data_IF_774845185414
#
_entry.id   IF_774845185414
#
_cell.length_a   1.000
_cell.length_b   1.000
_cell.length_c   1.000
_cell.angle_alpha   90.00
_cell.angle_beta   90.00
_cell.angle_gamma   90.00
#
_symmetry.space_group_name_H-M   'P 1'
#
loop_
_entity.id
_entity.type
_entity.pdbx_description
1 polymer ?
#
# COMPACT_ATOMS: atom_id res chain seq x y z
N UNK A 1 1.76 11.88 22.20
CA UNK A 1 1.83 10.94 23.40
C UNK A 1 0.82 10.12 24.25
N UNK A 2 -0.28 9.64 23.32
CA UNK A 2 -1.06 8.55 23.91
C UNK A 2 -0.17 7.24 23.48
N UNK A 3 0.02 7.44 22.05
CA UNK A 3 1.10 6.05 21.28
C UNK A 3 1.92 5.94 22.10
N UNK A 4 2.90 6.71 22.44
CA UNK A 4 4.11 6.87 23.04
C UNK A 4 4.19 5.96 24.35
N UNK A 5 2.88 6.34 25.40
CA UNK A 5 2.70 5.37 26.60
C UNK A 5 2.60 4.19 26.16
N UNK A 6 1.51 3.96 25.60
CA UNK A 6 1.09 2.49 25.62
C UNK A 6 2.16 1.73 24.42
N UNK A 7 3.60 2.16 23.68
CA UNK A 7 4.36 1.12 23.05
C UNK A 7 5.64 1.45 24.10
N UNK A 8 6.01 2.09 24.74
CA UNK A 8 7.04 2.14 25.81
C UNK A 8 6.72 1.44 26.96
N UNK A 9 5.23 1.26 28.00
CA UNK A 9 5.07 0.79 28.88
C UNK A 9 4.11 -0.27 28.96
N UNK A 10 3.49 -0.70 27.60
CA UNK A 10 2.35 -1.49 27.33
C UNK A 10 2.70 -2.79 26.35
N UNK A 11 3.88 -3.15 26.67
CA UNK A 11 4.61 -4.35 25.69
C UNK A 11 4.18 -4.50 24.37
N UNK A 12 3.98 -3.41 23.35
CA UNK A 12 2.96 -2.96 22.18
C UNK A 12 4.86 -3.59 21.22
N UNK A 13 4.57 -4.47 20.57
CA UNK A 13 5.86 -4.87 19.74
C UNK A 13 5.60 -3.89 18.24
N UNK A 14 4.60 -3.93 17.73
CA UNK A 14 4.41 -3.21 16.65
C UNK A 14 3.33 -2.31 16.47
N UNK A 15 3.12 -1.27 15.27
CA UNK A 15 2.48 -0.63 14.60
C UNK A 15 2.00 -0.81 13.49
N UNK A 16 0.95 -1.42 13.22
CA UNK A 16 0.84 -1.71 11.89
C UNK A 16 -0.01 -0.62 11.06
N UNK A 17 0.47 -0.10 10.14
CA UNK A 17 -0.64 0.53 9.07
C UNK A 17 -0.72 -0.43 7.93
N UNK A 18 -2.24 0.42 7.40
CA UNK A 18 -2.84 -0.41 5.82
C UNK A 18 -2.50 0.36 4.89
N UNK A 19 -1.23 1.47 5.12
CA UNK A 19 -1.28 2.52 4.12
C UNK A 19 0.23 3.09 3.72
N UNK A 20 0.72 3.07 2.41
CA UNK A 20 2.18 3.24 2.44
C UNK A 20 3.14 4.86 2.51
N UNK A 21 1.99 5.77 2.74
CA UNK A 21 1.54 6.75 2.98
C UNK A 21 2.00 7.42 4.43
N UNK A 22 1.00 6.86 5.57
CA UNK A 22 0.92 6.77 6.88
C UNK A 22 2.29 5.74 7.30
N UNK A 23 3.06 4.72 7.19
CA UNK A 23 3.70 4.33 7.13
C UNK A 23 5.14 4.51 7.07
N UNK A 24 5.30 5.67 6.00
CA UNK A 24 6.60 6.34 6.00
C UNK A 24 6.42 7.52 6.73
N UNK A 25 4.98 8.54 6.75
CA UNK A 25 5.05 9.52 7.52
C UNK A 25 5.52 9.18 9.14
N UNK A 26 4.96 8.53 9.67
CA UNK A 26 5.41 7.80 10.89
C UNK A 26 6.87 7.04 10.86
N UNK A 27 7.52 6.18 10.22
CA UNK A 27 8.60 5.70 10.40
C UNK A 27 9.87 6.12 9.77
N UNK A 28 9.45 7.53 8.78
CA UNK A 28 10.95 8.40 8.18
C UNK A 28 10.74 9.69 8.67
N UNK A 29 9.15 10.49 8.33
CA UNK A 29 9.24 12.10 8.30
C UNK A 29 9.19 12.42 9.83
N UNK A 30 8.66 11.83 10.78
CA UNK A 30 8.37 12.09 12.17
C UNK A 30 10.52 11.93 12.75
N UNK A 31 10.84 11.24 12.42
CA UNK A 31 12.10 11.39 13.31
C UNK A 31 13.09 12.53 12.37
N UNK A 32 12.64 12.21 10.98
CA UNK A 32 13.34 13.47 10.83
C UNK A 32 13.24 15.19 11.32
N UNK A 33 11.65 15.49 11.71
CA UNK A 33 11.12 16.59 12.07
C UNK A 33 11.09 16.78 13.40
N UNK A 34 11.97 16.20 14.55
CA UNK A 34 11.87 16.18 15.87
C UNK A 34 12.80 17.00 16.25
N UNK A 35 14.00 17.68 15.65
CA UNK A 35 14.98 18.07 16.07
C UNK A 35 14.70 19.40 17.31
N UNK A 36 13.45 20.22 17.01
CA UNK A 36 13.27 21.01 18.05
C UNK A 36 12.35 20.48 19.48
N UNK A 37 11.86 19.06 19.34
CA UNK A 37 11.45 18.68 20.59
C UNK A 37 12.42 18.31 21.51
N UNK A 38 11.70 18.09 23.12
CA UNK A 38 12.36 17.99 24.20
C UNK A 38 13.12 16.47 23.78
N UNK A 39 14.45 15.88 24.71
CA UNK A 39 15.40 14.72 24.44
C UNK A 39 13.87 13.60 24.53
N UNK A 40 13.13 13.38 25.87
CA UNK A 40 11.94 12.44 26.17
C UNK A 40 11.05 12.36 25.22
N UNK A 41 10.70 13.41 24.03
CA UNK A 41 9.83 13.65 23.14
C UNK A 41 10.37 13.12 21.87
N UNK A 42 12.03 13.15 21.70
CA UNK A 42 12.54 12.44 20.34
C UNK A 42 12.78 10.88 20.54
N UNK A 43 12.76 10.70 21.62
CA UNK A 43 12.94 9.40 22.17
C UNK A 43 12.18 8.61 21.81
N UNK A 44 11.28 8.99 21.98
CA UNK A 44 9.31 8.29 22.13
C UNK A 44 9.12 8.15 20.60
N UNK A 45 9.47 9.19 19.72
CA UNK A 45 8.88 9.55 18.42
C UNK A 45 9.93 8.32 17.65
N UNK A 46 11.12 7.94 17.92
CA UNK A 46 12.22 7.18 17.43
C UNK A 46 11.54 5.47 17.48
N UNK A 47 11.13 5.35 19.39
CA UNK A 47 10.75 4.18 19.47
C UNK A 47 9.50 3.55 19.22
N UNK A 48 8.47 4.79 18.72
CA UNK A 48 7.56 4.59 17.54
C UNK A 48 8.06 4.04 16.45
N UNK A 49 8.87 4.87 15.43
CA UNK A 49 8.93 4.86 14.31
C UNK A 49 9.41 3.31 14.09
N UNK A 50 10.62 2.49 15.12
CA UNK A 50 11.48 1.47 14.86
C UNK A 50 10.24 0.45 14.51
N UNK A 51 9.20 0.33 15.53
CA UNK A 51 7.96 -0.20 15.59
C UNK A 51 7.32 -0.04 14.68
N UNK A 52 7.01 0.57 13.52
CA UNK A 52 6.26 0.82 12.39
C UNK A 52 5.98 0.14 11.40
N UNK A 53 5.38 -0.82 11.01
CA UNK A 53 5.38 -1.43 9.84
C UNK A 53 4.48 -1.14 9.06
N UNK A 54 4.42 -1.36 7.53
CA UNK A 54 3.02 -1.98 6.52
C UNK A 54 2.74 -3.18 6.54
N UNK A 55 1.41 -3.29 6.44
CA UNK A 55 0.81 -4.31 6.79
C UNK A 55 1.05 -5.75 5.46
N UNK A 56 1.69 -5.43 4.74
CA UNK A 56 1.39 -6.12 4.10
C UNK A 56 3.16 -6.99 4.72
N UNK A 57 3.65 -5.96 4.67
CA UNK A 57 5.36 -6.21 5.35
C UNK A 57 5.39 -7.34 6.48
N UNK A 58 4.71 -6.69 7.35
CA UNK A 58 3.80 -7.33 8.62
C UNK A 58 3.41 -8.91 8.92
N UNK A 59 2.47 -9.06 7.45
CA UNK A 59 2.01 -10.16 7.02
C UNK A 59 2.87 -11.37 6.41
N UNK A 60 3.79 -10.88 5.57
CA UNK A 60 4.75 -11.50 5.18
C UNK A 60 5.97 -11.78 5.80
N UNK A 61 7.03 -11.06 6.25
CA UNK A 61 8.43 -10.70 6.89
C UNK A 61 8.11 -10.87 8.36
N UNK A 62 7.49 -10.58 9.10
CA UNK A 62 6.81 -11.16 10.41
C UNK A 62 6.07 -12.85 10.75
N UNK A 63 4.75 -12.21 10.47
CA UNK A 63 4.21 -13.68 10.76
C UNK A 63 4.03 -15.02 9.32
N UNK A 64 5.03 -14.61 8.27
CA UNK A 64 5.10 -15.51 7.22
C UNK A 64 4.13 -16.08 6.43
N UNK A 65 3.14 -15.76 6.46
CA UNK A 65 1.75 -16.04 5.80
C UNK A 65 2.21 -16.78 4.25
N UNK A 66 3.18 -15.94 3.49
CA UNK A 66 3.79 -16.70 2.38
C UNK A 66 4.25 -17.91 2.15
N UNK A 67 4.64 -18.29 3.36
CA UNK A 67 5.07 -19.80 3.49
C UNK A 67 4.08 -21.13 3.84
N UNK A 68 2.94 -20.29 4.30
CA UNK A 68 0.82 -21.05 4.32
C UNK A 68 0.86 -21.62 3.01
N UNK A 69 -0.37 -22.76 3.29
CA UNK A 69 -1.09 -23.31 1.83
C UNK A 69 -1.38 -22.24 1.26
N UNK A 70 -1.39 -21.95 -0.19
CA UNK A 70 -2.75 -21.20 -0.84
C UNK A 70 -3.76 -21.39 -0.10
N UNK A 71 -4.32 -19.90 -0.60
CA UNK A 71 -5.99 -20.26 -0.42
C UNK A 71 -6.38 -21.36 -1.25
N UNK A 72 -7.96 -22.01 -1.29
CA UNK A 72 -8.84 -22.54 -2.16
C UNK A 72 -8.94 -21.47 -3.74
N UNK A 73 -8.71 -22.50 -4.60
CA UNK A 73 -9.63 -22.17 -6.23
C UNK A 73 -11.01 -22.42 -5.91
N UNK A 74 -11.47 -21.48 -6.28
CA UNK A 74 -13.06 -21.38 -6.54
C UNK A 74 -13.19 -21.60 -7.99
N UNK A 75 -14.43 -22.80 -8.54
CA UNK A 75 -14.46 -22.52 -9.86
C UNK A 75 -14.83 -21.41 -10.59
N UNK A 76 -14.22 -21.00 -11.65
CA UNK A 76 -14.09 -20.03 -12.51
C UNK A 76 -13.12 -19.50 -12.98
N UNK A 77 -13.35 -18.47 -13.44
CA UNK A 77 -12.21 -17.74 -14.40
C UNK A 77 -11.28 -17.07 -13.25
N UNK A 78 -9.93 -17.02 -13.47
CA UNK A 78 -8.89 -16.33 -12.80
C UNK A 78 -8.89 -14.82 -12.91
N UNK A 79 -9.25 -13.94 -11.77
CA UNK A 79 -9.06 -12.34 -12.46
C UNK A 79 -7.81 -12.20 -12.57
N UNK A 80 -7.30 -11.40 -13.63
CA UNK A 80 -6.11 -11.14 -13.64
C UNK A 80 -6.26 -9.57 -12.82
N UNK A 81 -4.62 -9.62 -12.11
CA UNK A 81 -5.04 -8.51 -11.35
C UNK A 81 -3.28 -7.44 -11.66
N UNK A 82 -3.59 -6.39 -11.60
CA UNK A 82 -1.95 -5.82 -11.75
C UNK A 82 -1.74 -5.13 -10.79
N UNK A 83 -0.88 -4.69 -10.32
CA UNK A 83 -0.32 -4.09 -9.14
C UNK A 83 0.83 -2.62 -9.20
N UNK A 84 0.27 -1.90 -8.49
CA UNK A 84 0.81 -0.16 -8.62
C UNK A 84 1.98 -0.13 -7.13
N UNK A 85 2.94 0.33 -7.91
CA UNK A 85 4.02 0.57 -6.32
C UNK A 85 4.01 1.80 -6.07
N UNK A 86 3.06 2.47 -4.67
CA UNK A 86 2.83 3.36 -4.47
C UNK A 86 4.37 3.97 -3.81
N UNK A 87 4.47 5.32 -4.43
CA UNK A 87 6.44 5.78 -4.21
C UNK A 87 6.19 5.84 -2.69
N UNK A 88 5.30 5.97 -1.68
CA UNK A 88 6.09 6.16 -0.63
C UNK A 88 6.49 4.58 0.23
N UNK A 89 5.68 3.85 -0.28
CA UNK A 89 5.48 1.97 0.28
C UNK A 89 7.17 1.56 -0.82
N UNK A 90 7.17 1.82 -1.59
CA UNK A 90 8.13 1.12 -2.18
C UNK A 90 9.35 2.48 -1.94
N UNK A 91 9.73 3.15 -2.22
CA UNK A 91 10.77 4.11 -2.30
C UNK A 91 11.13 4.32 -1.26
N UNK A 92 10.34 5.10 0.35
CA UNK A 92 10.53 5.31 1.45
C UNK A 92 10.54 4.22 2.46
N UNK A 93 10.00 3.27 2.47
CA UNK A 93 9.72 2.02 3.70
C UNK A 93 10.20 0.61 2.28
N UNK A 94 10.47 0.67 1.40
CA UNK A 94 10.76 -0.83 0.94
C UNK A 94 10.27 -1.95 0.25
N UNK A 95 8.99 -1.71 0.65
CA UNK A 95 7.95 -2.47 0.30
C UNK A 95 7.57 -2.97 -0.86
N UNK A 96 7.72 -3.76 -1.66
CA UNK A 96 7.29 -4.06 -3.13
C UNK A 96 6.88 -5.27 -3.13
N UNK A 97 7.56 -6.40 -3.01
CA UNK A 97 7.73 -7.84 -3.28
C UNK A 97 6.28 -7.92 -2.10
N UNK A 98 6.48 -7.72 -1.22
CA UNK A 98 5.41 -8.32 -0.01
C UNK A 98 3.89 -8.39 -0.45
N UNK A 99 3.61 -7.00 -0.77
CA UNK A 99 2.31 -7.10 -1.22
C UNK A 99 1.84 -8.08 -2.88
N UNK A 100 2.70 -8.55 -3.42
CA UNK A 100 3.29 -9.33 -4.78
C UNK A 100 2.68 -10.89 -4.22
N UNK A 101 3.64 -11.32 -3.14
CA UNK A 101 3.08 -12.28 -2.22
C UNK A 101 2.12 -12.83 -1.76
N UNK A 102 1.34 -11.67 -1.20
CA UNK A 102 0.37 -11.58 -0.56
C UNK A 102 -0.88 -12.01 -1.73
N UNK A 103 -1.00 -11.22 -2.96
CA UNK A 103 -1.45 -11.52 -4.25
C UNK A 103 -1.25 -12.83 -4.88
N UNK A 104 -0.68 -13.44 -4.79
CA UNK A 104 -0.20 -14.74 -5.17
C UNK A 104 -0.79 -15.88 -4.70
N UNK A 105 -0.97 -15.85 -2.86
CA UNK A 105 -1.41 -16.52 -2.05
C UNK A 105 -3.08 -16.79 -2.17
N UNK A 106 -3.56 -16.09 -3.06
CA UNK A 106 -4.97 -16.20 -3.69
C UNK A 106 -4.76 -16.94 -5.17
N UNK A 107 -5.41 -18.27 -5.38
CA UNK A 107 -4.89 -18.73 -6.65
C UNK A 107 -6.57 -18.45 -7.14
N UNK A 108 -7.32 -17.55 -7.24
CA UNK A 108 -8.16 -17.14 -7.64
C UNK A 108 -7.91 -15.77 -8.56
N UNK A 109 -6.47 -15.26 -8.20
CA UNK A 109 -6.00 -14.14 -8.92
C UNK A 109 -4.65 -14.75 -9.92
N UNK A 110 -4.49 -13.93 -10.97
CA UNK A 110 -3.35 -14.08 -11.83
C UNK A 110 -2.47 -12.73 -11.56
N UNK A 111 -1.84 -12.53 -11.45
CA UNK A 111 -0.67 -11.18 -11.12
C UNK A 111 0.16 -11.04 -12.66
N UNK A 112 -0.41 -10.05 -13.04
CA UNK A 112 0.25 -9.37 -14.40
C UNK A 112 0.64 -8.23 -13.95
N UNK A 113 2.21 -7.59 -14.27
CA UNK A 113 2.68 -6.48 -13.76
C UNK A 113 2.40 -5.80 -15.05
N UNK A 114 1.93 -4.38 -15.04
CA UNK A 114 2.08 -3.23 -15.88
C UNK A 114 3.38 -2.30 -15.78
N UNK A 115 3.29 -2.01 -17.70
CA UNK A 115 4.61 -0.68 -17.38
C UNK A 115 4.53 0.02 -16.34
N UNK A 116 5.73 0.53 -16.05
CA UNK A 116 6.01 1.84 -15.03
C UNK A 116 4.84 1.55 -13.73
N UNK A 117 4.98 0.23 -13.16
CA UNK A 117 4.77 0.47 -12.05
C UNK A 117 4.62 0.83 -10.96
N UNK A 118 5.64 1.28 -10.98
CA UNK A 118 6.48 2.21 -9.63
C UNK A 118 6.51 3.59 -10.12
N UNK A 119 5.68 4.14 -11.14
CA UNK A 119 5.73 5.78 -11.38
C UNK A 119 4.30 6.05 -10.75
N UNK A 120 4.60 7.18 -10.09
CA UNK A 120 3.54 8.05 -9.38
C UNK A 120 2.27 8.22 -10.44
N UNK A 121 1.15 8.10 -9.51
CA UNK A 121 -0.35 7.85 -9.95
C UNK A 121 -0.70 9.24 -9.65
N UNK A 122 -0.10 10.58 -9.62
CA UNK A 122 -0.70 11.80 -9.28
C UNK A 122 -1.20 12.35 -8.56
N UNK A 123 -1.33 11.85 -7.31
CA UNK A 123 -2.33 11.63 -5.78
C UNK A 123 -1.48 13.01 -5.48
N UNK A 124 -0.29 12.83 -4.84
CA UNK A 124 0.91 13.80 -4.09
C UNK A 124 0.27 14.45 -3.09
N UNK A 125 -0.91 14.07 -2.55
CA UNK A 125 -1.77 14.35 -1.08
C UNK A 125 -2.04 15.85 -1.79
N UNK A 126 -1.78 17.21 -1.14
CA UNK A 126 -1.90 18.15 -1.55
C UNK A 126 -1.65 18.98 -2.96
N UNK A 127 -0.64 17.94 -3.67
CA UNK A 127 -0.61 18.62 -4.96
C UNK A 127 -1.43 18.22 -5.79
N UNK A 128 -2.48 17.32 -5.35
CA UNK A 128 -3.83 17.19 -6.36
C UNK A 128 -4.87 17.88 -6.35
N UNK A 129 -4.50 19.05 -5.01
CA UNK A 129 -5.78 19.98 -5.22
C UNK A 129 -5.19 21.60 -5.48
N UNK A 130 -3.99 21.84 -5.18
CA UNK A 130 -3.58 22.80 -5.31
C UNK A 130 -2.92 22.88 -7.48
N UNK A 131 -2.72 21.57 -7.95
CA UNK A 131 -2.18 21.18 -9.26
C UNK A 131 -3.27 19.99 -9.90
N UNK A 132 -4.00 20.09 -10.08
CA UNK A 132 -5.24 19.13 -10.28
C UNK A 132 -5.09 19.17 -12.16
N UNK A 133 -5.09 19.46 -13.10
CA UNK A 133 -4.85 19.41 -14.52
C UNK A 133 -3.49 18.76 -14.22
N UNK A 134 -2.22 18.84 -13.89
CA UNK A 134 -1.19 18.24 -13.89
C UNK A 134 -1.09 16.83 -13.29
N UNK A 135 -1.47 16.81 -12.07
CA UNK A 135 -2.09 15.69 -11.65
C UNK A 135 -2.57 14.85 -11.84
N UNK A 136 -3.89 15.19 -12.54
CA UNK A 136 -4.56 14.72 -13.88
C UNK A 136 -3.89 13.90 -15.28
N UNK A 137 -2.71 14.80 -15.58
CA UNK A 137 -2.05 14.21 -16.87
C UNK A 137 -1.18 13.11 -16.10
N UNK A 138 -0.42 12.96 -15.08
CA UNK A 138 0.05 12.16 -13.96
C UNK A 138 -0.92 10.43 -14.17
N UNK A 139 -1.88 10.83 -13.45
CA UNK A 139 -2.77 9.95 -13.80
C UNK A 139 -3.26 8.71 -14.94
N UNK A 140 -3.56 10.08 -15.71
CA UNK A 140 -3.75 9.43 -16.91
C UNK A 140 -3.07 8.47 -17.70
N UNK A 141 -1.63 9.25 -17.32
CA UNK A 141 -0.61 7.99 -17.78
C UNK A 141 -0.77 6.80 -16.79
N UNK A 142 -0.76 7.06 -15.81
CA UNK A 142 -0.88 5.57 -14.55
C UNK A 142 -1.91 4.69 -15.05
N UNK A 143 -3.20 5.27 -15.43
CA UNK A 143 -4.76 4.62 -16.16
C UNK A 143 -4.12 4.14 -17.54
N UNK A 144 -3.83 4.55 -18.32
CA UNK A 144 -3.29 3.55 -19.52
C UNK A 144 -2.73 2.45 -19.40
N UNK A 145 -1.86 2.46 -18.18
CA UNK A 145 -0.67 1.06 -18.59
C UNK A 145 -1.82 0.36 -17.58
N UNK A 146 -2.74 0.86 -16.52
CA UNK A 146 -3.43 0.08 -16.44
C UNK A 146 -3.87 -1.03 -17.15
N UNK A 147 -4.71 -0.01 -17.97
CA UNK A 147 -5.65 -0.63 -18.77
C UNK A 147 -4.84 -1.45 -19.92
N UNK A 148 -3.95 -1.47 -20.50
CA UNK A 148 -2.92 -2.00 -21.56
C UNK A 148 -2.77 -3.15 -20.93
N UNK A 149 -2.49 -3.35 -19.53
CA UNK A 149 -2.07 -4.50 -18.61
C UNK A 149 -2.96 -5.27 -18.88
N UNK A 150 -4.42 -5.25 -19.60
CA UNK A 150 -5.39 -6.15 -19.32
C UNK A 150 -5.99 -6.99 -18.06
N UNK A 151 -5.55 -6.45 -16.81
CA UNK A 151 -6.23 -6.57 -15.54
C UNK A 151 -7.25 -5.69 -15.21
N UNK A 152 -8.49 -6.82 -14.81
CA UNK A 152 -9.87 -6.68 -14.18
C UNK A 152 -9.23 -5.73 -13.27
N UNK A 153 -8.48 -6.05 -12.49
CA UNK A 153 -8.14 -5.15 -11.07
C UNK A 153 -6.97 -4.29 -10.88
N UNK A 154 -6.53 -3.61 -10.37
CA UNK A 154 -5.59 -3.06 -9.71
C UNK A 154 -5.65 -2.53 -8.34
N UNK A 155 -4.09 -3.57 -8.21
CA UNK A 155 -4.00 -3.67 -6.45
C UNK A 155 -2.86 -2.29 -5.94
N UNK A 156 -3.22 -1.43 -4.77
CA UNK A 156 -2.17 -0.32 -4.19
C UNK A 156 -2.09 -0.57 -2.75
N UNK A 157 -1.00 -0.91 -2.09
CA UNK A 157 -1.20 -1.38 -0.63
C UNK A 157 -0.84 0.94 -0.22
N UNK A 158 -2.31 1.70 -1.43
CA UNK A 158 -1.89 3.06 -0.32
C UNK A 158 -3.50 3.98 -0.77
N UNK A 159 -3.96 3.82 0.09
CA UNK A 159 -5.56 4.92 -0.04
C UNK A 159 -5.35 5.77 -0.91
N UNK A 160 -4.77 6.75 -0.54
CA UNK A 160 -4.31 7.66 -1.20
C UNK A 160 -4.33 7.88 -3.20
N UNK A 161 -3.39 6.53 -2.96
CA UNK A 161 -2.98 6.45 -4.75
C UNK A 161 -4.67 5.88 -5.45
N UNK A 162 -5.44 4.63 -4.35
CA UNK A 162 -6.73 4.01 -4.35
C UNK A 162 -7.69 5.37 -4.90
N UNK A 163 -7.85 6.15 -4.44
CA UNK A 163 -8.48 7.49 -4.64
C UNK A 163 -8.36 7.74 -5.96
N UNK A 164 -7.01 8.15 -6.21
CA UNK A 164 -6.41 8.61 -7.46
C UNK A 164 -6.56 8.07 -8.62
N UNK A 165 -6.40 6.45 -8.47
CA UNK A 165 -6.53 5.49 -9.55
C UNK A 165 -8.14 5.46 -9.63
N UNK A 166 -8.73 5.09 -9.02
CA UNK A 166 -10.33 5.12 -9.03
C UNK A 166 -11.21 6.38 -9.67
N UNK A 167 -10.52 7.36 -9.41
CA UNK A 167 -10.65 8.72 -10.20
C UNK A 167 -10.43 8.78 -11.88
N UNK A 168 -9.63 8.61 -12.11
CA UNK A 168 -8.97 8.19 -13.50
C UNK A 168 -9.77 7.08 -14.50
N UNK A 169 -9.95 6.24 -13.62
CA UNK A 169 -10.36 4.83 -14.27
C UNK A 169 -12.23 5.43 -14.52
N UNK A 170 -12.73 6.00 -13.29
CA UNK A 170 -14.08 6.64 -13.16
C UNK A 170 -14.88 7.85 -14.51
N UNK A 171 -13.27 8.97 -14.89
CA UNK A 171 -13.65 9.66 -15.39
C UNK A 171 -13.72 9.33 -16.99
N UNK A 172 -12.99 7.96 -17.44
CA UNK A 172 -13.13 7.16 -18.89
C UNK A 172 -13.59 6.25 -18.63
N UNK A 173 -14.52 5.60 -17.34
CA UNK A 173 -15.52 4.61 -17.51
C UNK A 173 -14.82 3.38 -18.04
N UNK A 174 -13.76 3.15 -17.49
CA UNK A 174 -13.12 1.76 -17.48
C UNK A 174 -13.84 0.72 -16.08
N UNK A 175 -13.95 0.12 -16.49
CA UNK A 175 -14.51 -1.23 -15.42
C UNK A 175 -13.43 -1.92 -15.34
N UNK A 176 -12.25 -1.26 -14.37
CA UNK A 176 -11.17 -2.11 -13.56
C UNK A 176 -11.37 -1.42 -12.39
N UNK A 177 -11.40 -2.26 -11.15
CA UNK A 177 -11.49 -2.60 -9.43
C UNK A 177 -10.29 -1.69 -8.97
N UNK A 178 -10.08 -1.26 -7.73
CA UNK A 178 -9.02 -0.54 -7.34
C UNK A 178 -9.44 -1.76 -6.14
N UNK A 179 -8.18 -2.46 -5.43
CA UNK A 179 -8.28 -3.41 -4.43
C UNK A 179 -6.73 -3.25 -3.77
N UNK A 180 -6.98 -2.91 -1.98
CA UNK A 180 -5.90 -2.92 -1.39
C UNK A 180 -5.15 -4.98 -1.82
N UNK A 181 -3.88 -5.07 -1.68
CA UNK A 181 -3.67 -6.48 -1.64
C UNK A 181 -3.98 -7.28 -0.39
N UNK A 182 -4.12 -6.40 1.00
CA UNK A 182 -4.74 -7.42 1.97
C UNK A 182 -6.05 -7.72 1.58
N UNK A 183 -7.12 -7.02 0.91
CA UNK A 183 -8.19 -7.40 0.52
C UNK A 183 -8.37 -8.62 -0.50
N UNK A 184 -7.08 -8.84 -1.46
CA UNK A 184 -7.24 -9.83 -2.18
C UNK A 184 -6.56 -11.14 -1.19
N UNK A 185 -5.52 -10.95 -0.62
CA UNK A 185 -5.29 -12.34 0.77
C UNK A 185 -6.59 -12.40 1.55
N UNK A 186 -7.44 -11.15 2.13
CA UNK A 186 -8.64 -11.57 2.64
C UNK A 186 -9.14 -12.61 2.47
N UNK A 187 -10.01 -12.45 1.21
CA UNK A 187 -10.41 -13.39 0.51
C UNK A 187 -10.33 -15.19 0.78
N UNK A 188 -8.96 -15.54 0.71
CA UNK A 188 -8.28 -16.87 1.15
C UNK A 188 -8.75 -17.52 2.63
N UNK A 189 -9.04 -16.42 3.54
CA UNK A 189 -9.04 -16.84 4.87
C UNK A 189 -10.67 -17.86 4.95
N UNK A 190 -10.95 -18.33 5.95
CA UNK A 190 -12.21 -18.43 6.45
C UNK A 190 -13.09 -17.52 7.00
N UNK A 191 -14.06 -17.92 6.97
CA UNK A 191 -15.29 -17.03 7.81
C UNK A 191 -15.34 -17.16 8.99
#
# INVERSE_FOLDING_TARGET
>A
EVIGRELVGGGINYVVTPCGSCTATLKEWWPYFIQEFSPDQQKTVRAVADRVMDINAFLVDVLHVDQMEPGERHPGDVTRVTFHDSCHLKKSVGVSEQPRKLIRMNPNYELVEMAEADRCCGCGGSFTLFHYDLSKEIGQRKRDNIVRSGASVVATGCPACMLQISDMLSQNKDEVQVKHPIEIYAETLPD
#
